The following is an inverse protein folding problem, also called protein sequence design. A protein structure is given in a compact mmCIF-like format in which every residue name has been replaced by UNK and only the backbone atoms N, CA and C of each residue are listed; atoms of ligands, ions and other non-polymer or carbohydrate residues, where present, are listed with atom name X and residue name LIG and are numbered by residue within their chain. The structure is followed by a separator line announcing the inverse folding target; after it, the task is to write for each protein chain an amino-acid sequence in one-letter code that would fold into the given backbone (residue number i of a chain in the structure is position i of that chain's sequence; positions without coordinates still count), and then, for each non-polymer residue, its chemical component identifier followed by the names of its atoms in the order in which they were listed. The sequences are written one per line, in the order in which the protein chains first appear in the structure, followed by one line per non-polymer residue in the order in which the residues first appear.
data_IF_648155803997
#
_entry.id   IF_648155803997
#
_cell.length_a   1.000
_cell.length_b   1.000
_cell.length_c   1.000
_cell.angle_alpha   90.00
_cell.angle_beta   90.00
_cell.angle_gamma   90.00
#
_symmetry.space_group_name_H-M   'P 1'
#
loop_
_entity.id
_entity.type
_entity.pdbx_description
1 polymer ?
#
# COMPACT_ATOMS: atom_id res chain seq x y z
N UNK A 1 -0.30 3.76 2.78
CA UNK A 1 1.35 4.51 3.47
C UNK A 1 2.43 3.84 2.32
N UNK A 2 2.18 2.96 2.37
CA UNK A 2 3.00 1.72 1.33
C UNK A 2 3.48 2.14 0.37
N UNK A 3 1.93 1.84 -0.09
CA UNK A 3 1.56 2.50 -1.95
C UNK A 3 1.91 3.96 -2.08
N UNK A 4 1.43 4.57 -1.42
CA UNK A 4 1.91 5.79 -1.45
C UNK A 4 3.36 6.52 -1.90
N UNK A 5 4.62 5.48 -0.85
CA UNK A 5 5.96 5.17 -0.80
C UNK A 5 6.42 5.11 -2.02
N UNK A 6 5.58 3.98 -2.25
CA UNK A 6 6.22 3.27 -3.94
C UNK A 6 5.62 4.46 -5.44
N UNK A 7 4.84 4.73 -5.28
CA UNK A 7 4.31 5.40 -6.30
C UNK A 7 4.98 6.76 -6.29
N UNK A 8 5.06 7.43 -5.06
CA UNK A 8 6.03 8.61 -5.07
C UNK A 8 7.78 8.29 -5.66
N UNK A 9 8.09 7.24 -4.61
CA UNK A 9 9.57 6.85 -5.38
C UNK A 9 9.86 6.65 -6.33
N UNK A 10 9.12 5.61 -7.31
CA UNK A 10 9.27 5.30 -8.78
C UNK A 10 8.65 6.36 -9.51
N UNK A 11 8.11 7.57 -9.16
CA UNK A 11 7.91 8.65 -10.10
C UNK A 11 6.28 8.46 -10.97
N UNK A 12 5.80 7.63 -10.44
CA UNK A 12 4.46 7.05 -10.71
C UNK A 12 3.54 8.39 -10.56
N UNK A 13 3.81 8.65 -9.25
CA UNK A 13 2.92 10.32 -8.51
C UNK A 13 3.72 10.29 -7.98
N UNK A 14 3.78 12.06 -7.90
CA UNK A 14 4.11 13.54 -7.48
C UNK A 14 3.62 13.78 -6.35
N UNK A 15 3.78 14.66 -5.33
CA UNK A 15 3.02 15.66 -4.68
C UNK A 15 1.76 16.54 -4.43
N UNK A 16 2.34 16.90 -6.26
CA UNK A 16 1.16 17.45 -6.45
C UNK A 16 0.55 16.80 -7.71
N UNK A 17 0.73 15.60 -7.79
CA UNK A 17 -0.22 14.58 -9.29
C UNK A 17 -1.86 14.43 -8.57
N UNK A 18 -2.46 14.75 -9.34
CA UNK A 18 -4.12 14.13 -9.15
C UNK A 18 -4.61 13.28 -9.86
N UNK A 19 -5.33 12.50 -9.36
CA UNK A 19 -5.97 11.23 -9.85
C UNK A 19 -8.00 11.93 -9.59
N UNK A 20 -8.46 11.51 -10.52
CA UNK A 20 -10.02 11.68 -10.47
C UNK A 20 -10.58 10.19 -10.03
N UNK A 21 -11.23 10.07 -9.10
CA UNK A 21 -12.01 9.31 -8.10
C UNK A 21 -12.94 9.63 -8.75
N UNK A 22 -13.43 8.24 -10.00
CA UNK A 22 -14.79 8.08 -10.45
C UNK A 22 -15.91 6.87 -9.34
N UNK A 23 -15.35 6.57 -8.25
CA UNK A 23 -16.34 5.95 -7.60
C UNK A 23 -15.71 4.39 -7.96
N UNK A 24 -15.52 4.12 -9.18
CA UNK A 24 -15.58 2.56 -9.25
C UNK A 24 -14.45 2.79 -9.98
N UNK A 25 -13.50 1.66 -10.02
CA UNK A 25 -12.19 1.63 -10.90
C UNK A 25 -12.46 0.52 -12.07
N UNK A 26 -12.46 1.37 -13.08
CA UNK A 26 -12.49 0.92 -14.99
C UNK A 26 -11.41 0.49 -15.50
N UNK A 27 -10.49 0.60 -14.98
CA UNK A 27 -8.93 0.08 -15.80
C UNK A 27 -9.09 -1.45 -16.09
N UNK A 28 -9.89 -1.91 -15.39
CA UNK A 28 -9.77 -3.72 -15.02
C UNK A 28 -11.47 -4.13 -14.53
N UNK A 29 -11.59 -5.06 -15.72
CA UNK A 29 -12.65 -5.75 -15.72
C UNK A 29 -13.08 -6.15 -14.14
N UNK A 30 -14.53 -5.39 -14.70
CA UNK A 30 -14.93 -5.48 -12.36
C UNK A 30 -14.22 -5.32 -11.66
N UNK A 31 -13.80 -3.96 -12.02
CA UNK A 31 -12.47 -3.38 -11.22
C UNK A 31 -13.42 -3.04 -9.76
N UNK A 32 -12.42 -3.05 -8.54
CA UNK A 32 -13.21 -2.42 -7.34
C UNK A 32 -13.76 -1.82 -7.06
N UNK A 33 -14.55 -1.10 -6.44
CA UNK A 33 -15.31 0.13 -5.71
C UNK A 33 -14.24 0.89 -4.47
N UNK A 34 -14.25 2.45 -4.89
CA UNK A 34 -14.26 3.07 -3.57
C UNK A 34 -15.41 3.11 -2.45
N UNK A 35 -15.28 3.22 -1.34
CA UNK A 35 -15.70 3.31 0.01
C UNK A 35 -16.80 3.91 0.07
N UNK A 36 -17.12 5.64 -0.85
CA UNK A 36 -17.96 6.04 -1.26
C UNK A 36 -19.05 6.39 -2.23
N UNK A 37 -18.51 5.17 -2.66
CA UNK A 37 -19.29 4.78 -4.10
C UNK A 37 -20.78 4.65 -3.71
N UNK A 38 -21.84 4.96 -4.83
CA UNK A 38 -21.91 5.89 -6.03
C UNK A 38 -21.18 7.21 -6.16
N UNK A 39 -20.93 7.81 -4.88
CA UNK A 39 -20.46 8.95 -5.27
C UNK A 39 -18.82 8.96 -5.13
N UNK A 40 -17.90 10.06 -5.02
CA UNK A 40 -16.46 10.20 -5.88
C UNK A 40 -16.29 11.16 -4.67
N UNK A 41 -14.80 10.98 -4.51
CA UNK A 41 -14.29 12.03 -3.56
C UNK A 41 -13.66 13.49 -4.95
N UNK A 42 -13.98 13.12 -6.18
CA UNK A 42 -13.41 14.28 -7.12
C UNK A 42 -11.85 14.22 -7.80
N UNK A 43 -11.04 14.82 -8.11
CA UNK A 43 -9.93 15.30 -8.46
C UNK A 43 -9.05 15.38 -6.80
N UNK A 44 -8.42 14.83 -6.79
CA UNK A 44 -7.53 14.62 -5.15
C UNK A 44 -6.28 14.24 -5.26
N UNK A 45 -5.40 14.47 -4.57
CA UNK A 45 -3.73 14.30 -4.70
C UNK A 45 -3.30 12.97 -3.33
N UNK A 46 -2.52 12.86 -3.26
CA UNK A 46 -1.39 11.97 -2.55
C UNK A 46 -2.14 12.02 -0.95
N UNK A 47 -2.10 13.44 -0.52
CA UNK A 47 -2.20 13.67 0.74
C UNK A 47 -3.48 14.02 0.93
N UNK A 48 -4.40 14.37 0.01
CA UNK A 48 -6.04 14.55 0.19
C UNK A 48 -6.43 12.82 0.33
N UNK A 49 -5.66 11.62 -0.32
CA UNK A 49 -6.11 10.67 -0.41
C UNK A 49 -6.09 9.58 0.28
N UNK A 50 -4.65 10.27 0.98
CA UNK A 50 -4.48 9.58 2.41
C UNK A 50 -5.47 10.17 3.52
N UNK A 51 -6.09 11.49 3.91
CA UNK A 51 -6.65 11.86 4.25
C UNK A 51 -7.88 11.46 4.73
N UNK A 52 -8.59 11.37 3.39
CA UNK A 52 -10.10 10.98 2.84
C UNK A 52 -9.94 9.00 3.04
N UNK A 53 -9.24 8.31 3.20
CA UNK A 53 -9.11 7.17 2.83
C UNK A 53 -9.22 6.86 1.29
N UNK A 54 -9.44 7.49 0.56
CA UNK A 54 -9.26 6.98 -0.91
C UNK A 54 -9.00 6.06 -1.43
N UNK A 55 -10.02 4.57 -1.66
CA UNK A 55 -9.29 3.43 -2.47
C UNK A 55 -9.03 3.75 -3.35
N UNK A 56 -9.94 4.46 -4.64
CA UNK A 56 -9.82 4.34 -5.93
C UNK A 56 -8.51 5.07 -6.16
N UNK A 57 -7.80 6.11 -5.57
CA UNK A 57 -6.48 6.77 -5.60
C UNK A 57 -5.17 5.40 -5.44
N UNK A 58 -5.56 4.66 -4.73
CA UNK A 58 -4.79 3.91 -4.65
C UNK A 58 -4.82 2.54 -5.26
N UNK A 59 -6.03 2.47 -6.39
CA UNK A 59 -6.02 1.45 -7.13
C UNK A 59 -5.14 1.57 -8.11
N UNK A 60 -5.46 3.27 -8.53
CA UNK A 60 -4.55 3.68 -9.82
C UNK A 60 -3.00 3.44 -9.51
N UNK A 61 -2.60 3.69 -8.45
CA UNK A 61 -1.41 4.12 -7.60
C UNK A 61 -1.15 2.62 -8.55
N UNK A 62 -1.55 1.65 -7.65
CA UNK A 62 -1.37 0.11 -7.20
C UNK A 62 -1.14 -1.03 -9.19
N UNK A 63 -2.04 -0.47 -9.77
CA UNK A 63 -2.59 -0.70 -11.30
C UNK A 63 -1.34 0.20 -12.02
N UNK A 64 -0.56 0.87 -11.90
CA UNK A 64 0.39 1.86 -12.68
C UNK A 64 1.85 1.34 -11.75
N UNK A 65 1.88 0.77 -10.88
CA UNK A 65 3.25 0.34 -10.54
C UNK A 65 2.99 -1.39 -10.88
N UNK A 66 1.84 -1.70 -11.50
CA UNK A 66 1.81 -2.88 -12.20
C UNK A 66 2.53 -2.85 -13.65
N UNK A 67 2.48 -1.82 -14.31
CA UNK A 67 2.97 -1.75 -16.09
C UNK A 67 4.32 -1.47 -16.14
N UNK A 68 4.45 -2.55 -17.02
CA UNK A 68 5.51 -2.87 -17.19
C UNK A 68 5.64 -2.54 -19.27
N UNK A 69 6.16 -1.41 -19.61
CA UNK A 69 6.52 -1.35 -20.95
C UNK A 69 5.26 -1.61 -21.44
N UNK A 70 3.88 -0.50 -20.72
CA UNK A 70 2.40 -0.23 -21.26
C UNK A 70 1.74 -1.36 -20.84
N UNK A 71 2.39 -2.38 -20.40
CA UNK A 71 1.58 -3.93 -20.43
C UNK A 71 1.06 -4.18 -18.84
N UNK A 72 -0.17 -4.27 -18.24
CA UNK A 72 -0.12 -4.56 -17.29
C UNK A 72 0.47 -6.16 -16.66
N UNK A 73 1.05 -6.12 -15.81
CA UNK A 73 1.56 -7.31 -15.62
C UNK A 73 1.44 -7.91 -14.08
N UNK A 74 0.47 -8.23 -12.93
CA UNK A 74 0.10 -9.19 -11.82
C UNK A 74 1.51 -8.72 -11.11
N UNK A 75 2.29 -9.99 -11.42
CA UNK A 75 3.19 -10.21 -10.59
C UNK A 75 4.53 -9.64 -10.19
N UNK A 76 4.72 -8.33 -11.27
CA UNK A 76 5.33 -7.00 -11.21
C UNK A 76 4.72 -6.01 -10.25
N UNK A 77 3.44 -6.19 -10.28
CA UNK A 77 2.72 -5.36 -9.27
C UNK A 77 2.85 -5.57 -7.47
N UNK A 78 3.04 -7.16 -7.50
CA UNK A 78 3.01 -7.92 -6.44
C UNK A 78 4.49 -7.74 -5.65
N UNK A 79 5.51 -7.90 -6.99
CA UNK A 79 6.34 -7.45 -6.56
C UNK A 79 7.48 -6.16 -6.29
N UNK A 80 6.37 -5.28 -6.67
CA UNK A 80 6.95 -3.72 -5.95
C UNK A 80 6.34 -3.38 -4.79
N UNK A 81 4.39 -3.97 -4.84
CA UNK A 81 3.83 -3.95 -3.21
C UNK A 81 4.70 -4.70 -2.05
N UNK A 82 5.62 -5.40 -2.52
CA UNK A 82 6.01 -6.43 -1.48
C UNK A 82 7.42 -6.00 -1.17
N UNK A 83 8.08 -5.93 -2.34
CA UNK A 83 9.13 -4.34 -2.24
C UNK A 83 9.34 -3.05 -1.30
N UNK A 84 8.25 -2.47 -1.67
CA UNK A 84 8.13 -1.48 -0.27
C UNK A 84 7.63 -1.45 0.76
N UNK A 85 6.58 -2.68 1.00
CA UNK A 85 6.86 -3.34 2.67
C UNK A 85 7.09 -3.79 3.24
N UNK A 86 8.52 -3.90 2.70
CA UNK A 86 9.72 -5.19 3.35
C UNK A 86 10.57 -3.54 3.74
N UNK A 87 10.64 -2.52 3.17
CA UNK A 87 11.20 -1.28 3.13
C UNK A 87 10.65 -0.91 4.68
N UNK A 88 9.54 -1.23 5.33
CA UNK A 88 8.91 -0.87 6.19
C UNK A 88 8.92 -2.24 7.40
N UNK A 89 9.31 -3.43 7.03
CA UNK A 89 9.67 -4.76 8.36
C UNK A 89 8.77 -5.20 7.89
N UNK A 90 7.93 -5.10 6.94
CA UNK A 90 6.76 -5.88 7.05
C UNK A 90 6.60 -7.48 6.37
N UNK A 91 8.19 -7.44 5.94
CA UNK A 91 8.48 -9.02 5.77
C UNK A 91 9.05 -10.04 6.90
N UNK A 92 9.43 -9.50 8.20
CA UNK A 92 9.88 -10.34 8.89
C UNK A 92 9.29 -9.66 10.49
N UNK A 93 9.76 -11.05 11.54
CA UNK A 93 9.23 -10.43 12.66
C UNK A 93 10.04 -9.00 13.43
N UNK A 94 9.28 -8.89 14.17
CA UNK A 94 9.70 -7.45 15.09
C UNK A 94 10.76 -7.46 15.76
N UNK A 95 11.01 -8.91 16.35
CA UNK A 95 12.18 -9.20 17.30
C UNK A 95 11.80 -9.66 18.67
N UNK A 96 10.35 -8.95 19.13
CA UNK A 96 9.75 -8.66 20.61
C UNK A 96 9.72 -10.32 21.05
N UNK A 97 10.10 -10.34 22.25
CA UNK A 97 10.44 -11.39 23.43
C UNK A 97 9.71 -12.82 23.61
N UNK A 98 8.00 -12.24 23.24
CA UNK A 98 7.04 -12.81 22.81
C UNK A 98 6.57 -13.50 21.79
N UNK A 99 5.65 -14.86 21.95
CA UNK A 99 5.22 -15.47 20.45
C UNK A 99 4.81 -14.66 19.35
N UNK A 100 5.23 -14.03 18.14
CA UNK A 100 5.09 -13.77 17.13
C UNK A 100 4.76 -14.51 16.05
N UNK A 101 3.85 -14.43 15.46
CA UNK A 101 3.60 -15.19 14.19
C UNK A 101 4.24 -14.35 12.60
N UNK A 102 4.94 -15.36 11.88
CA UNK A 102 5.53 -14.51 11.01
C UNK A 102 4.71 -13.64 9.93
N UNK A 103 4.86 -12.56 9.55
CA UNK A 103 4.29 -11.82 8.55
C UNK A 103 3.92 -12.95 6.98
N UNK A 104 2.57 -12.03 6.13
CA UNK A 104 2.66 -12.75 5.04
C UNK A 104 2.29 -11.74 4.58
N UNK A 105 3.30 -11.14 3.39
CA UNK A 105 3.42 -10.02 2.68
C UNK A 105 2.24 -10.77 1.19
N UNK A 106 1.75 -9.93 0.33
CA UNK A 106 0.89 -10.14 -0.69
C UNK A 106 1.43 -11.23 -1.66
N UNK A 107 0.51 -12.03 -2.41
CA UNK A 107 0.85 -13.34 -3.41
C UNK A 107 0.01 -12.62 -4.50
N UNK A 108 -1.21 -12.13 -4.63
CA UNK A 108 -1.96 -11.76 -5.41
C UNK A 108 -2.25 -10.40 -5.72
N UNK A 109 -2.88 -9.93 -6.59
CA UNK A 109 -3.94 -8.73 -6.49
C UNK A 109 -3.83 -7.03 -6.27
N UNK A 110 -2.37 -7.01 -6.77
CA UNK A 110 -2.15 -6.11 -6.62
C UNK A 110 -2.60 -4.73 -6.33
N UNK A 111 -3.88 -4.35 -7.27
CA UNK A 111 -4.80 -3.23 -7.31
C UNK A 111 -5.22 -3.33 -5.88
N UNK A 112 -6.03 -4.63 -4.99
CA UNK A 112 -6.66 -4.14 -3.68
C UNK A 112 -5.41 -3.91 -2.62
N UNK A 113 -4.24 -4.83 -2.71
CA UNK A 113 -3.41 -5.00 -2.46
C UNK A 113 -2.66 -3.38 -1.49
N UNK A 114 -2.73 -2.72 -2.57
CA UNK A 114 -2.23 -1.23 -2.34
C UNK A 114 -3.29 -0.75 -1.67
N UNK A 115 -4.52 -0.94 -1.43
CA UNK A 115 -5.03 -0.34 -0.08
C UNK A 115 -4.83 -1.28 1.02
N UNK A 116 -4.15 -2.19 1.06
CA UNK A 116 -4.16 -3.39 2.55
C UNK A 116 -4.70 -4.54 2.45
N UNK A 117 -5.88 -4.33 1.47
CA UNK A 117 -6.49 -5.76 1.39
C UNK A 117 -5.68 -7.23 0.20
N UNK A 118 -6.73 -8.19 0.05
CA UNK A 118 -6.24 -9.10 -0.46
C UNK A 118 -5.46 -10.71 0.59
N UNK A 119 -4.41 -11.05 0.01
CA UNK A 119 -4.11 -12.47 1.41
C UNK A 119 -2.92 -12.18 2.06
N UNK A 120 -2.62 -10.73 2.23
CA UNK A 120 -1.56 -10.53 3.13
C UNK A 120 -2.24 -10.69 4.87
N UNK A 121 -0.68 -10.68 5.57
CA UNK A 121 -1.16 -11.17 7.01
C UNK A 121 -0.28 -10.56 7.91
N UNK A 122 -0.37 -9.52 9.10
CA UNK A 122 0.51 -8.92 9.54
C UNK A 122 -0.40 -9.46 11.10
N UNK A 123 0.73 -8.72 12.02
CA UNK A 123 0.41 -9.18 13.54
C UNK A 123 0.31 -7.33 13.97
N UNK A 124 -0.33 -7.08 15.15
CA UNK A 124 -0.71 -5.86 15.65
C UNK A 124 0.71 -4.82 15.65
N UNK A 125 1.92 -6.11 16.20
CA UNK A 125 3.17 -5.30 16.42
C UNK A 125 3.88 -5.44 15.31
N UNK A 126 3.81 -5.83 14.47
CA UNK A 126 4.36 -5.59 12.88
C UNK A 126 3.81 -4.37 12.29
N UNK A 127 2.62 -3.88 12.48
CA UNK A 127 1.66 -3.30 12.16
C UNK A 127 2.49 -1.83 12.86
N UNK A 128 2.53 -1.63 14.23
CA UNK A 128 2.80 -0.97 15.26
C UNK A 128 4.16 -0.13 14.62
N UNK A 129 5.51 -1.14 14.17
CA UNK A 129 6.86 -1.18 13.67
C UNK A 129 6.45 -0.04 12.56
N UNK A 130 5.73 -0.84 11.52
CA UNK A 130 4.91 0.15 10.48
C UNK A 130 5.28 1.48 10.85
N UNK A 131 3.94 1.50 11.39
CA UNK A 131 3.60 2.57 11.57
C UNK A 131 4.34 4.14 12.49
N UNK A 132 5.08 3.58 13.73
CA UNK A 132 7.00 4.08 14.08
C UNK A 132 7.39 4.37 12.88
N UNK A 133 8.34 3.72 12.01
CA UNK A 133 9.01 4.24 10.75
C UNK A 133 8.69 5.19 9.98
N UNK A 134 7.21 4.90 9.70
CA UNK A 134 6.56 6.27 9.43
C UNK A 134 6.89 7.51 10.30
N UNK A 135 6.31 7.49 11.45
CA UNK A 135 6.47 8.24 12.26
C UNK A 135 7.86 9.06 12.78
N UNK A 136 8.91 8.35 12.52
CA UNK A 136 10.32 8.17 12.66
C UNK A 136 11.25 8.78 11.76
N UNK A 137 10.70 9.32 10.53
CA UNK A 137 11.28 9.16 8.72
C UNK A 137 12.15 7.99 8.51
N UNK A 138 11.73 6.70 8.79
CA UNK A 138 11.71 5.99 8.42
C UNK A 138 12.68 5.07 8.63
N UNK A 139 13.04 4.64 10.17
CA UNK A 139 13.82 3.98 10.80
C UNK A 139 12.82 2.74 11.03
N UNK A 140 13.29 1.79 10.84
CA UNK A 140 12.70 0.54 11.11
C UNK A 140 13.55 0.03 12.97
N UNK A 141 12.89 -0.36 13.62
CA UNK A 141 13.65 -1.15 14.88
C UNK A 141 13.33 -2.07 15.59
N UNK A 142 14.13 -3.18 15.83
CA UNK A 142 13.96 -3.85 16.47
C UNK A 142 12.86 -3.70 17.87
N UNK A 143 12.08 -4.94 17.99
CA UNK A 143 11.42 -4.12 19.50
C UNK A 143 11.76 -4.75 20.35
N UNK A 144 11.64 -4.61 21.91
CA UNK A 144 11.63 -5.11 23.14
C UNK A 144 11.42 -4.90 24.03
N UNK A 145 10.32 -5.64 24.88
CA UNK A 145 9.67 -5.12 26.35
C UNK A 145 11.32 -5.42 27.58
N UNK A 146 11.76 -5.68 27.15
CA UNK A 146 13.44 -5.61 28.73
C UNK A 146 13.78 -4.30 27.80
N UNK A 147 14.01 -3.38 29.42
CA UNK A 147 14.70 -2.80 29.31
C UNK A 147 16.23 -2.72 29.41
#
# INVERSE_FOLDING_TARGET
MVTASAGLTEGIISPGTTILDKGQFEEVANGPKCWIYPSSHGSINVSEALRDSCNYFFYKVGYDLSMVNGTYNEDHGVEMINKYSSMYGLDSKTGIEIAESKPKQTTEFPITSAIGQSNNSFTTVQLSRYVTAVANSGTVYNYTLLK
#
